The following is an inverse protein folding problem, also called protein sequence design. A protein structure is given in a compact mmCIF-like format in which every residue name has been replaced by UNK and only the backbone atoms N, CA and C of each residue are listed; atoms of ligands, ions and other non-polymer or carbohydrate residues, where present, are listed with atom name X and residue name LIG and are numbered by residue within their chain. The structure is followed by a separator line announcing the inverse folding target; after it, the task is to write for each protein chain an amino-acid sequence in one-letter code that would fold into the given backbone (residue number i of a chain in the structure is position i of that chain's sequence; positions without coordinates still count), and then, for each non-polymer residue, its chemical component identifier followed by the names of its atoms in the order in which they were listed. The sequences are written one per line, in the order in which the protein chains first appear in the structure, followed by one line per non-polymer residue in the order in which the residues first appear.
data_IF_400978644599
#
_entry.id   IF_400978644599
#
_cell.length_a   1.000
_cell.length_b   1.000
_cell.length_c   1.000
_cell.angle_alpha   90.00
_cell.angle_beta   90.00
_cell.angle_gamma   90.00
#
_symmetry.space_group_name_H-M   'P 1'
#
loop_
_entity.id
_entity.type
_entity.pdbx_description
1 polymer ?
#
# COMPACT_ATOMS: atom_id res chain seq x y z
N UNK A 1 -12.06 6.35 -16.49
CA UNK A 1 -11.06 7.01 -15.25
C UNK A 1 -12.20 7.72 -14.64
N UNK A 2 -11.62 7.99 -13.05
CA UNK A 2 -12.23 8.68 -12.03
C UNK A 2 -11.90 10.25 -11.68
N UNK A 3 -12.62 10.55 -10.85
CA UNK A 3 -12.37 11.45 -10.70
C UNK A 3 -12.54 13.18 -11.61
N UNK A 4 -12.10 13.75 -12.03
CA UNK A 4 -12.67 15.06 -13.02
C UNK A 4 -12.40 14.19 -14.58
N UNK A 5 -12.30 13.08 -15.19
CA UNK A 5 -12.74 12.56 -16.11
C UNK A 5 -14.03 12.37 -16.34
N UNK A 6 -14.95 11.79 -15.11
CA UNK A 6 -16.08 11.72 -15.26
C UNK A 6 -17.30 12.63 -15.59
N UNK A 7 -17.81 13.01 -16.32
CA UNK A 7 -18.87 13.85 -17.27
C UNK A 7 -20.25 13.45 -16.62
N UNK A 8 -20.61 11.99 -15.91
CA UNK A 8 -21.54 11.89 -16.01
C UNK A 8 -22.70 12.13 -14.47
N UNK A 9 -23.39 12.30 -14.67
CA UNK A 9 -24.62 12.41 -13.49
C UNK A 9 -24.59 12.16 -12.41
N UNK A 10 -24.31 10.54 -12.58
CA UNK A 10 -24.10 9.60 -11.33
C UNK A 10 -22.61 8.88 -11.80
N UNK A 11 -21.67 9.56 -11.37
CA UNK A 11 -20.49 9.35 -11.25
C UNK A 11 -20.17 7.83 -10.72
N UNK A 12 -19.63 6.85 -11.63
CA UNK A 12 -18.21 5.51 -11.60
C UNK A 12 -17.92 6.12 -9.87
N UNK A 13 -18.04 5.07 -8.62
CA UNK A 13 -17.32 5.33 -7.46
C UNK A 13 -17.26 7.11 -6.81
N UNK A 14 -18.55 7.83 -7.47
CA UNK A 14 -19.01 9.04 -7.15
C UNK A 14 -17.37 9.61 -7.20
N UNK A 15 -16.92 9.73 -8.39
CA UNK A 15 -15.63 10.25 -9.03
C UNK A 15 -14.46 10.09 -7.98
N UNK A 16 -14.71 9.37 -7.41
CA UNK A 16 -13.25 9.09 -6.43
C UNK A 16 -12.12 8.76 -6.73
N UNK A 17 -10.44 8.64 -6.27
CA UNK A 17 -9.80 8.25 -7.13
C UNK A 17 -9.07 7.29 -6.48
N UNK A 18 -9.33 5.84 -6.92
CA UNK A 18 -9.07 4.18 -6.54
C UNK A 18 -7.67 4.08 -6.17
N UNK A 19 -7.44 4.27 -5.22
CA UNK A 19 -5.87 3.89 -4.96
C UNK A 19 -5.81 2.36 -4.04
N UNK A 20 -6.59 1.58 -4.76
CA UNK A 20 -6.10 -0.12 -4.26
C UNK A 20 -5.72 -0.82 -5.26
N UNK A 21 -5.33 -0.14 -6.38
CA UNK A 21 -5.02 -0.64 -7.66
C UNK A 21 -4.87 0.63 -9.05
N UNK A 22 -6.20 1.35 -9.31
CA UNK A 22 -6.37 1.79 -10.56
C UNK A 22 -5.81 3.44 -10.78
N UNK A 23 -5.24 4.12 -9.54
CA UNK A 23 -4.44 4.94 -9.85
C UNK A 23 -2.90 3.95 -10.02
N UNK A 24 -2.41 3.15 -9.40
CA UNK A 24 -1.52 2.82 -9.33
C UNK A 24 -1.08 2.22 -11.05
N UNK A 25 -1.72 1.28 -11.57
CA UNK A 25 -1.82 1.19 -12.81
C UNK A 25 -1.79 2.15 -13.92
N UNK A 26 -2.43 3.01 -13.70
CA UNK A 26 -2.41 4.36 -14.49
C UNK A 26 -0.79 4.76 -14.60
N UNK A 27 -0.09 4.91 -13.69
CA UNK A 27 0.94 5.22 -13.83
C UNK A 27 2.10 4.68 -13.97
N UNK A 28 2.27 2.88 -13.91
CA UNK A 28 3.03 2.12 -13.76
C UNK A 28 3.96 2.57 -14.90
N UNK A 29 3.43 2.90 -16.37
CA UNK A 29 4.04 2.55 -17.38
C UNK A 29 4.73 3.93 -17.82
N UNK A 30 4.53 4.72 -16.90
CA UNK A 30 5.25 6.33 -17.38
C UNK A 30 6.87 6.09 -17.30
N UNK A 31 7.33 5.49 -16.03
CA UNK A 31 8.79 5.76 -16.04
C UNK A 31 9.43 4.79 -17.27
N UNK A 32 9.04 3.35 -17.48
CA UNK A 32 9.09 2.55 -18.58
C UNK A 32 9.66 3.15 -19.85
N UNK A 33 8.18 3.97 -20.24
CA UNK A 33 7.83 4.60 -21.79
C UNK A 33 8.77 6.24 -21.58
N UNK A 34 9.35 6.40 -20.87
CA UNK A 34 10.21 8.10 -20.66
C UNK A 34 8.98 8.78 -20.47
N UNK A 35 8.03 8.89 -19.60
CA UNK A 35 7.08 9.85 -19.49
C UNK A 35 7.04 10.24 -18.06
N UNK A 36 8.49 10.03 -17.25
CA UNK A 36 8.21 10.51 -15.60
C UNK A 36 7.74 11.69 -15.42
N UNK A 37 7.83 12.84 -16.54
CA UNK A 37 7.57 14.33 -15.94
C UNK A 37 5.89 14.22 -16.48
N UNK A 38 5.32 13.25 -16.42
CA UNK A 38 3.85 13.35 -16.40
C UNK A 38 3.87 13.01 -14.75
N UNK A 39 4.43 12.37 -14.26
CA UNK A 39 3.92 11.72 -13.20
C UNK A 39 3.76 12.98 -11.75
N UNK A 40 4.34 14.37 -12.23
CA UNK A 40 3.99 15.64 -11.08
C UNK A 40 2.64 15.88 -10.38
N UNK A 41 1.70 15.02 -11.11
CA UNK A 41 0.17 15.74 -10.38
C UNK A 41 0.09 14.29 -9.50
N UNK A 42 0.85 12.90 -9.50
CA UNK A 42 0.76 12.30 -8.51
C UNK A 42 1.77 12.45 -7.76
N UNK A 43 2.54 13.25 -7.80
CA UNK A 43 4.03 13.26 -6.96
C UNK A 43 2.98 14.68 -5.50
N UNK A 44 2.27 15.35 -6.20
CA UNK A 44 1.46 16.52 -5.65
C UNK A 44 0.38 15.78 -4.74
N UNK A 45 -0.36 15.16 -4.88
CA UNK A 45 -1.17 14.46 -4.59
C UNK A 45 -0.59 13.33 -3.58
N UNK A 46 0.20 12.76 -3.33
CA UNK A 46 0.84 11.61 -2.62
C UNK A 46 1.22 13.08 -1.38
N UNK A 47 2.09 13.92 -1.67
CA UNK A 47 2.56 14.83 -0.60
C UNK A 47 1.21 14.90 0.12
N UNK A 48 0.53 15.88 -0.79
CA UNK A 48 -0.95 15.91 0.09
C UNK A 48 -1.35 15.11 1.33
N UNK A 49 -1.85 14.20 0.31
CA UNK A 49 -2.04 12.76 0.97
C UNK A 49 -1.61 12.30 2.31
N UNK A 50 0.13 12.77 2.18
CA UNK A 50 0.42 12.17 3.61
C UNK A 50 0.33 13.16 4.62
N UNK A 51 0.06 13.90 4.38
CA UNK A 51 -0.74 15.28 5.60
C UNK A 51 -1.70 14.88 6.64
N UNK A 52 -2.67 14.42 5.88
CA UNK A 52 -4.03 14.18 5.92
C UNK A 52 -3.86 12.52 6.43
N UNK A 53 -3.34 11.72 5.93
CA UNK A 53 -3.01 10.21 6.07
C UNK A 53 -2.25 10.58 7.88
N UNK A 54 -1.23 11.09 7.70
CA UNK A 54 -0.87 11.47 9.29
C UNK A 54 -1.59 11.51 10.09
N UNK A 55 -2.94 12.30 9.93
CA UNK A 55 -3.63 12.42 11.27
C UNK A 55 -4.63 11.38 11.02
N UNK A 56 -5.11 10.27 10.07
CA UNK A 56 -5.68 9.38 10.12
C UNK A 56 -5.08 8.28 10.43
N UNK A 57 -3.58 7.96 10.16
CA UNK A 57 -2.88 7.20 11.15
C UNK A 57 -3.02 7.02 12.70
N UNK A 58 -2.65 8.40 12.99
CA UNK A 58 -2.69 8.64 14.57
C UNK A 58 -4.07 8.68 15.16
N UNK A 59 -5.16 8.99 14.80
CA UNK A 59 -6.94 9.58 15.26
C UNK A 59 -7.33 7.87 14.93
N UNK A 60 -7.03 7.20 14.16
CA UNK A 60 -7.53 5.79 13.92
C UNK A 60 -6.92 4.61 14.37
N UNK A 61 -5.55 4.89 13.93
CA UNK A 61 -5.04 3.45 14.71
C UNK A 61 -4.06 3.36 15.88
N UNK A 62 -3.69 4.46 16.63
CA UNK A 62 -2.31 5.42 17.15
C UNK A 62 -0.93 5.29 16.46
N UNK A 63 -1.16 5.27 15.10
CA UNK A 63 0.44 4.77 15.17
C UNK A 63 0.96 5.97 14.27
N UNK A 64 2.10 6.36 14.39
CA UNK A 64 3.26 7.13 13.72
C UNK A 64 3.04 6.88 12.23
N UNK A 65 3.56 8.14 11.46
CA UNK A 65 3.82 8.02 9.99
C UNK A 65 2.60 8.31 9.51
N UNK A 66 2.02 7.87 8.38
CA UNK A 66 0.72 8.45 7.41
C UNK A 66 0.23 6.73 6.91
N UNK A 67 -0.65 6.86 6.54
CA UNK A 67 -1.37 5.89 5.65
C UNK A 67 -2.82 6.18 4.97
N UNK A 68 -3.09 6.16 3.71
CA UNK A 68 -4.26 6.15 3.33
C UNK A 68 -4.92 4.91 3.20
N UNK A 69 -6.53 4.54 2.93
CA UNK A 69 -7.02 3.58 2.48
C UNK A 69 -7.43 2.92 1.07
N UNK A 70 -8.54 2.49 0.59
CA UNK A 70 -8.70 2.43 -0.62
C UNK A 70 -8.90 3.37 -1.62
N UNK A 71 -9.71 3.98 -1.61
CA UNK A 71 -9.92 5.31 -2.11
C UNK A 71 -9.69 7.07 -1.42
N UNK A 72 -9.01 7.78 -2.47
CA UNK A 72 -9.04 9.30 -1.91
C UNK A 72 -9.84 10.54 -2.68
N UNK A 73 -9.71 11.45 -2.75
CA UNK A 73 -10.74 12.27 -3.69
C UNK A 73 -9.64 14.06 -4.13
N UNK A 74 -10.24 14.77 -4.17
CA UNK A 74 -9.93 16.41 -4.49
C UNK A 74 -9.67 16.27 -2.81
N UNK A 75 -10.28 16.41 -2.30
CA UNK A 75 -9.93 16.65 -0.60
C UNK A 75 -8.98 16.18 -0.34
N UNK A 76 -7.99 15.11 -0.41
CA UNK A 76 -7.27 14.53 0.10
C UNK A 76 -7.55 13.25 0.91
N UNK A 77 -8.93 12.74 1.50
CA UNK A 77 -9.39 12.08 2.41
C UNK A 77 -8.38 10.70 2.40
N UNK A 78 -7.96 10.29 3.50
CA UNK A 78 -7.24 9.31 3.75
C UNK A 78 -7.97 8.30 4.99
N UNK A 79 -8.65 8.49 5.03
CA UNK A 79 -10.16 7.53 5.88
C UNK A 79 -10.49 6.59 4.95
N UNK A 80 -11.52 5.36 5.63
CA UNK A 80 -12.10 4.66 5.10
C UNK A 80 -13.15 5.01 4.68
N UNK A 81 -13.93 4.94 3.29
CA UNK A 81 -15.21 5.42 2.92
C UNK A 81 -16.22 3.70 2.38
N UNK A 82 -16.98 4.00 1.95
CA UNK A 82 -17.83 2.78 1.48
C UNK A 82 -18.22 1.42 2.93
N UNK A 83 -18.52 0.42 2.90
CA UNK A 83 -18.77 -0.49 4.12
C UNK A 83 -16.81 -1.15 3.82
N UNK A 84 -16.75 -1.77 5.08
CA UNK A 84 -15.32 -2.34 5.46
C UNK A 84 -15.00 -3.19 4.79
N UNK A 85 -16.06 -4.09 3.88
CA UNK A 85 -15.22 -5.19 3.15
C UNK A 85 -14.20 -4.70 1.61
N UNK A 86 -14.36 -2.93 1.88
CA UNK A 86 -14.03 -2.82 0.85
C UNK A 86 -12.53 -1.18 1.42
N UNK A 87 -13.39 -0.75 2.23
CA UNK A 87 -13.00 0.47 3.23
C UNK A 87 -11.74 0.05 3.88
N UNK A 88 -11.33 -0.98 4.72
CA UNK A 88 -10.76 -1.40 5.76
C UNK A 88 -9.26 -1.92 4.85
N UNK A 89 -8.81 -1.32 3.45
CA UNK A 89 -7.69 -1.47 3.06
C UNK A 89 -6.54 -0.10 3.35
N UNK A 90 -5.73 -0.71 4.50
CA UNK A 90 -4.54 -0.03 4.81
C UNK A 90 -3.39 0.66 3.82
N UNK A 91 -3.46 0.23 2.64
CA UNK A 91 -1.92 0.15 2.20
C UNK A 91 -1.74 0.75 1.30
N UNK A 92 -3.32 2.02 0.52
CA UNK A 92 -3.33 2.67 -0.26
C UNK A 92 -1.99 3.83 -0.43
N UNK A 93 -1.87 4.55 0.91
CA UNK A 93 -0.72 5.29 0.74
C UNK A 93 0.42 4.72 0.71
N UNK A 94 0.86 3.69 1.11
CA UNK A 94 2.14 2.87 1.36
C UNK A 94 2.26 2.31 -0.50
N UNK A 95 1.16 1.78 -1.17
CA UNK A 95 1.31 1.06 -2.56
C UNK A 95 1.50 2.53 -3.12
N UNK A 96 1.01 3.90 -3.61
CA UNK A 96 1.45 5.03 -4.05
C UNK A 96 2.71 5.11 -3.79
N UNK A 97 3.61 5.27 -2.57
CA UNK A 97 4.86 5.78 -2.62
C UNK A 97 6.12 4.70 -3.65
N UNK A 98 5.56 3.28 -4.00
CA UNK A 98 6.52 2.52 -4.79
C UNK A 98 6.87 3.67 -6.26
N UNK A 99 5.94 4.56 -6.70
CA UNK A 99 5.81 5.35 -7.45
C UNK A 99 7.45 6.30 -7.74
N UNK A 100 7.36 6.75 -6.08
CA UNK A 100 8.46 8.08 -5.75
C UNK A 100 9.95 7.40 -5.37
N UNK A 101 9.32 5.98 -5.25
CA UNK A 101 10.77 4.96 -5.24
C UNK A 101 11.21 4.59 -6.76
N UNK A 102 9.95 3.85 -7.99
CA UNK A 102 10.53 4.14 -8.90
C UNK A 102 11.08 4.96 -9.83
N UNK A 103 10.68 5.74 -9.76
CA UNK A 103 11.42 7.24 -10.20
C UNK A 103 12.82 7.27 -10.09
N UNK A 104 12.99 7.59 -8.74
CA UNK A 104 14.47 7.32 -8.00
C UNK A 104 15.40 6.22 -8.79
N UNK A 105 14.92 4.92 -8.76
CA UNK A 105 15.37 3.55 -10.08
C UNK A 105 16.05 3.98 -11.08
N UNK A 106 14.79 4.38 -11.99
CA UNK A 106 14.84 4.90 -13.33
C UNK A 106 15.72 6.18 -13.80
N UNK A 107 15.76 7.04 -12.28
CA UNK A 107 16.68 8.55 -12.72
C UNK A 107 18.14 8.66 -11.80
N UNK A 108 17.98 7.71 -10.74
CA UNK A 108 19.31 7.98 -10.00
C UNK A 108 19.15 9.61 -9.47
N UNK A 109 18.46 9.89 -9.37
CA UNK A 109 17.93 11.54 -8.31
C UNK A 109 18.18 11.16 -7.11
N UNK A 110 19.35 11.56 -6.53
CA UNK A 110 19.63 11.64 -5.15
C UNK A 110 18.73 12.71 -4.50
N UNK A 111 18.74 13.92 -5.32
CA UNK A 111 17.98 14.92 -4.86
C UNK A 111 16.55 14.70 -4.97
N UNK A 112 15.90 13.95 -6.14
CA UNK A 112 14.65 14.03 -5.82
C UNK A 112 14.63 12.77 -4.66
N UNK A 113 15.18 11.68 -4.33
CA UNK A 113 14.61 11.00 -3.03
C UNK A 113 15.25 11.21 -1.83
N UNK A 114 15.95 12.13 -1.47
CA UNK A 114 15.80 13.46 -0.24
C UNK A 114 15.01 13.72 -0.42
N UNK A 115 14.36 14.44 -1.11
CA UNK A 115 13.30 15.55 -0.98
C UNK A 115 12.00 14.65 -0.49
N UNK A 116 11.76 13.05 -1.55
CA UNK A 116 10.35 12.41 -0.93
C UNK A 116 10.90 11.24 0.02
N UNK A 117 12.04 11.10 0.63
CA UNK A 117 12.50 10.47 1.53
C UNK A 117 11.90 10.33 2.47
N UNK A 118 11.27 11.89 3.44
CA UNK A 118 10.28 11.57 4.57
C UNK A 118 8.65 10.96 4.46
N UNK A 119 8.38 11.02 3.25
CA UNK A 119 7.17 10.64 2.54
C UNK A 119 7.22 9.52 2.39
N UNK A 120 8.14 8.64 1.80
CA UNK A 120 8.33 7.17 2.01
C UNK A 120 8.93 6.32 3.55
N UNK A 121 9.90 7.37 4.37
CA UNK A 121 9.77 6.78 5.34
C UNK A 121 8.77 6.89 6.28
N UNK A 122 7.59 8.11 6.30
CA UNK A 122 6.77 7.98 6.55
C UNK A 122 5.62 6.87 6.48
N UNK A 123 5.48 6.11 5.23
CA UNK A 123 4.66 5.22 4.87
C UNK A 123 4.90 3.48 5.55
N UNK A 124 6.57 3.99 5.56
CA UNK A 124 7.08 2.49 6.26
C UNK A 124 6.90 2.81 7.81
N UNK A 125 7.41 3.83 8.52
CA UNK A 125 6.46 3.62 9.68
C UNK A 125 5.59 3.40 10.43
N UNK A 126 4.44 3.61 9.64
CA UNK A 126 3.11 3.15 9.97
C UNK A 126 3.21 1.60 10.01
N UNK A 127 4.11 0.80 9.36
CA UNK A 127 3.72 -0.61 9.55
C UNK A 127 4.54 -0.72 11.00
N UNK A 128 5.69 -0.31 11.50
CA UNK A 128 6.28 -0.72 12.61
C UNK A 128 5.42 -0.62 14.10
N UNK A 129 4.49 0.22 13.63
CA UNK A 129 3.58 0.38 14.88
C UNK A 129 1.78 -0.03 14.38
N UNK A 130 1.73 -0.43 13.33
CA UNK A 130 0.42 -1.23 13.06
C UNK A 130 0.46 -2.86 12.96
N UNK A 131 1.27 -3.21 12.54
CA UNK A 131 1.82 -4.64 12.07
C UNK A 131 1.97 -5.10 13.51
N UNK A 132 0.66 -6.96 13.88
CA UNK A 132 0.64 -7.05 15.31
C UNK A 132 1.79 -8.24 14.89
N UNK A 133 1.69 -9.46 16.16
CA UNK A 133 2.39 -10.52 16.13
C UNK A 133 1.02 -11.49 16.47
N UNK A 134 1.05 -12.19 14.89
CA UNK A 134 0.23 -13.29 15.13
C UNK A 134 0.67 -14.66 15.73
N UNK A 135 -0.81 -14.76 16.80
CA UNK A 135 -0.60 -15.78 17.92
C UNK A 135 -0.09 -16.88 17.35
N UNK A 136 0.90 -17.73 18.13
CA UNK A 136 1.20 -19.26 18.23
C UNK A 136 2.60 -18.95 16.68
N UNK A 137 2.81 -17.79 16.11
CA UNK A 137 4.33 -17.28 15.59
C UNK A 137 5.08 -16.25 15.66
N UNK A 138 6.13 -16.29 15.01
CA UNK A 138 7.56 -15.33 14.69
C UNK A 138 6.84 -14.54 14.07
N UNK A 139 5.94 -14.48 13.16
CA UNK A 139 5.08 -13.73 12.16
C UNK A 139 4.69 -12.23 12.89
N UNK A 140 4.60 -10.66 11.80
CA UNK A 140 3.80 -9.70 12.27
C UNK A 140 2.93 -9.54 11.21
N UNK A 141 1.71 -9.19 11.69
CA UNK A 141 0.53 -9.01 9.99
C UNK A 141 -0.01 -7.58 10.44
N UNK A 142 -0.48 -7.21 9.26
CA UNK A 142 -1.49 -6.23 9.29
C UNK A 142 -2.76 -6.86 9.51
N UNK A 143 -3.23 -6.07 10.64
CA UNK A 143 -4.63 -6.28 11.49
C UNK A 143 -5.29 -4.91 11.51
N UNK A 144 -6.71 -4.79 10.81
CA UNK A 144 -7.46 -5.28 10.28
C UNK A 144 -6.69 -5.26 8.72
N UNK A 145 -6.79 -6.21 7.65
CA UNK A 145 -6.54 -6.67 6.14
C UNK A 145 -7.39 -6.51 5.40
N UNK A 146 -7.37 -6.30 4.47
CA UNK A 146 -8.82 -6.51 3.19
C UNK A 146 -7.74 -6.98 1.95
N UNK A 147 -7.71 -8.61 1.40
CA UNK A 147 -7.38 -8.35 -0.03
C UNK A 147 -8.66 -8.06 -0.83
N UNK A 148 -8.71 -6.71 -1.66
CA UNK A 148 -9.55 -6.08 -2.46
C UNK A 148 -9.80 -6.86 -3.17
N UNK A 149 -11.25 -7.25 -3.78
CA UNK A 149 -12.42 -6.84 -2.84
C UNK A 149 -12.90 -8.05 -2.94
N UNK A 150 -12.67 -9.02 -1.76
CA UNK A 150 -12.58 -10.55 -1.73
C UNK A 150 -12.22 -10.87 -0.03
N UNK A 151 -13.58 -11.98 0.20
CA UNK A 151 -12.88 -13.36 1.45
C UNK A 151 -12.75 -13.99 1.15
N UNK A 152 -12.14 -15.05 2.48
CA UNK A 152 -11.70 -16.39 2.34
C UNK A 152 -12.85 -17.04 1.72
N UNK A 153 -12.73 -18.53 0.90
CA UNK A 153 -13.77 -18.67 0.96
C UNK A 153 -14.52 -19.72 1.62
N UNK A 154 -15.94 -19.41 2.38
CA UNK A 154 -16.53 -20.08 3.10
C UNK A 154 -16.95 -19.05 4.35
N UNK A 155 -16.22 -17.92 4.30
CA UNK A 155 -16.44 -17.13 5.27
C UNK A 155 -17.16 -15.73 4.14
N UNK A 156 -18.08 -14.71 5.79
CA UNK A 156 -18.78 -14.26 5.47
C UNK A 156 -18.51 -12.65 5.40
N UNK A 157 -16.94 -12.40 5.75
CA UNK A 157 -16.13 -11.07 5.78
C UNK A 157 -15.15 -11.56 4.82
N UNK A 158 -14.83 -10.11 4.52
CA UNK A 158 -13.91 -9.84 3.47
C UNK A 158 -12.05 -9.24 4.39
N UNK A 159 -12.83 -8.96 5.74
CA UNK A 159 -11.76 -8.58 6.71
C UNK A 159 -10.86 -9.39 7.04
N UNK A 160 -9.91 -9.22 7.34
CA UNK A 160 -8.62 -10.64 7.62
C UNK A 160 -7.98 -10.52 7.91
N UNK A 161 -6.50 -10.78 8.80
CA UNK A 161 -5.23 -10.60 9.54
C UNK A 161 -4.40 -10.95 8.22
N UNK A 162 -3.16 -10.21 7.91
CA UNK A 162 -2.11 -10.50 6.88
C UNK A 162 -2.34 -11.31 5.85
N UNK A 163 -3.36 -10.41 4.80
CA UNK A 163 -3.34 -10.94 3.10
C UNK A 163 -2.15 -10.80 2.71
N UNK A 164 -1.80 -11.59 1.96
CA UNK A 164 -0.88 -11.39 1.09
C UNK A 164 -0.62 -10.47 0.16
N UNK A 165 -0.89 -9.40 -0.05
CA UNK A 165 -1.33 -8.47 -0.80
C UNK A 165 -0.84 -7.43 0.01
N UNK A 166 -1.10 -7.86 1.41
CA UNK A 166 -0.84 -6.25 2.59
C UNK A 166 0.63 -6.54 2.48
N UNK A 167 1.06 -8.07 3.24
CA UNK A 167 2.10 -8.41 3.23
C UNK A 167 3.42 -7.92 2.17
N UNK A 168 2.94 -8.01 0.85
CA UNK A 168 3.46 -7.37 -0.28
C UNK A 168 4.24 -5.74 -0.13
N UNK A 169 2.40 -5.19 -0.27
CA UNK A 169 3.10 -3.37 -0.08
C UNK A 169 3.50 -3.43 0.99
N UNK A 170 3.75 -3.93 2.58
CA UNK A 170 4.75 -3.64 3.48
C UNK A 170 5.67 -3.80 3.39
N UNK A 171 6.36 -4.73 2.64
CA UNK A 171 7.40 -5.60 2.39
C UNK A 171 8.03 -4.63 1.90
N UNK A 172 7.35 -4.20 0.26
CA UNK A 172 8.11 -3.39 -0.89
C UNK A 172 8.17 -1.88 -0.02
N UNK A 173 7.20 -1.06 0.45
CA UNK A 173 7.74 0.07 1.61
C UNK A 173 8.24 0.07 2.61
N UNK A 174 9.00 -1.20 3.49
CA UNK A 174 9.20 -1.00 4.60
C UNK A 174 11.24 -1.24 4.12
N UNK A 175 11.37 -1.85 2.18
CA UNK A 175 12.64 -2.11 1.73
C UNK A 175 12.98 -0.89 1.18
N UNK A 176 11.87 0.01 0.34
CA UNK A 176 12.45 1.24 -0.04
C UNK A 176 12.63 2.48 0.70
N UNK A 177 11.83 2.40 2.06
CA UNK A 177 12.72 3.53 3.37
C UNK A 177 13.84 2.62 3.57
N UNK A 178 14.33 1.39 4.14
CA UNK A 178 16.01 0.65 3.80
C UNK A 178 16.87 1.30 3.12
N UNK A 179 16.20 1.17 1.85
CA UNK A 179 17.79 1.46 0.50
C UNK A 179 17.61 3.06 0.68
N UNK A 180 16.67 3.52 1.00
CA UNK A 180 16.57 5.13 0.83
C UNK A 180 17.38 5.75 1.80
N UNK A 181 17.14 5.16 2.95
CA UNK A 181 18.04 5.81 4.64
C UNK A 181 19.38 5.01 3.98
N UNK A 182 19.86 4.14 3.50
CA UNK A 182 21.20 4.02 2.87
C UNK A 182 21.65 4.85 2.13
N UNK A 183 20.93 4.94 1.16
CA UNK A 183 21.99 5.97 -0.08
C UNK A 183 22.35 7.62 0.62
N UNK A 184 20.93 7.59 1.38
CA UNK A 184 21.22 9.01 1.77
C UNK A 184 21.91 9.03 3.09
N UNK A 185 22.42 8.13 3.46
CA UNK A 185 22.96 7.63 5.05
C UNK A 185 22.53 8.43 6.34
N UNK A 186 20.80 8.47 6.33
CA UNK A 186 20.47 8.86 7.39
C UNK A 186 19.34 7.57 8.19
N UNK A 187 19.11 7.73 9.08
CA UNK A 187 17.96 6.79 9.82
C UNK A 187 18.45 5.90 10.30
N UNK A 188 19.49 5.45 10.59
CA UNK A 188 19.75 4.04 11.19
C UNK A 188 19.21 3.25 11.86
N UNK A 189 18.47 3.94 12.91
CA UNK A 189 18.03 3.24 14.04
C UNK A 189 16.62 3.23 13.87
N UNK A 190 15.89 3.77 12.88
CA UNK A 190 14.75 3.53 11.91
C UNK A 190 15.22 2.50 11.24
N UNK A 191 16.06 2.54 10.51
CA UNK A 191 16.21 1.55 9.23
C UNK A 191 16.74 -0.05 9.75
N UNK A 192 17.25 0.11 11.04
CA UNK A 192 17.76 -1.63 12.29
C UNK A 192 15.90 -2.21 12.78
N UNK A 193 15.32 -0.87 12.79
CA UNK A 193 13.84 -1.47 13.07
C UNK A 193 12.89 -1.90 11.86
N UNK A 194 13.02 -1.21 10.46
CA UNK A 194 12.35 -1.67 9.84
C UNK A 194 12.86 -2.96 9.42
N UNK A 195 14.27 -3.12 9.18
CA UNK A 195 14.69 -4.32 8.34
C UNK A 195 14.41 -5.23 9.77
N UNK A 196 14.14 -5.30 10.93
CA UNK A 196 13.60 -6.43 12.14
C UNK A 196 12.25 -6.90 11.45
N UNK A 197 11.27 -6.17 11.59
CA UNK A 197 10.18 -5.99 11.08
C UNK A 197 9.87 -6.88 9.75
N UNK A 198 10.72 -6.62 8.48
CA UNK A 198 10.46 -7.69 7.40
C UNK A 198 11.14 -8.52 7.36
N UNK A 199 12.00 -9.23 8.32
CA UNK A 199 12.66 -10.65 8.69
C UNK A 199 11.36 -11.30 9.54
N UNK A 200 10.03 -10.49 9.95
CA UNK A 200 8.80 -10.80 10.95
C UNK A 200 7.60 -11.24 9.60
N UNK A 201 7.92 -10.34 8.78
CA UNK A 201 6.57 -10.70 7.56
C UNK A 201 6.46 -12.17 6.95
N UNK A 202 5.33 -12.32 6.96
CA UNK A 202 4.96 -13.85 6.59
C UNK A 202 5.74 -14.05 5.17
N UNK A 203 6.37 -15.53 4.45
CA UNK A 203 6.84 -15.75 3.68
C UNK A 203 5.86 -16.25 3.06
N UNK A 204 5.55 -15.87 1.51
CA UNK A 204 4.62 -16.41 0.35
C UNK A 204 4.40 -17.77 0.30
N UNK A 205 3.60 -17.86 0.53
CA UNK A 205 3.04 -19.70 0.45
C UNK A 205 2.17 -19.87 -0.94
N UNK A 206 2.50 -21.56 -1.25
CA UNK A 206 1.97 -22.01 -2.41
C UNK A 206 1.11 -22.67 -1.85
N UNK A 207 -0.69 -22.90 -2.51
CA UNK A 207 -1.32 -23.12 -2.09
C UNK A 207 -1.58 -24.64 -3.00
N UNK A 208 -3.01 -25.09 -2.46
CA UNK A 208 -3.07 -26.41 -3.17
C UNK A 208 -3.44 -26.94 -4.09
N UNK A 209 -3.70 -25.79 -4.87
CA UNK A 209 -3.39 -25.65 -6.65
C UNK A 209 -2.45 -25.20 -7.13
N UNK A 210 -1.15 -24.91 -6.91
CA UNK A 210 0.16 -24.61 -6.99
C UNK A 210 0.31 -23.00 -7.24
N UNK A 211 -1.00 -22.28 -6.46
CA UNK A 211 -1.17 -20.90 -7.03
C UNK A 211 -0.58 -20.26 -5.12
N UNK A 212 0.48 -18.54 -5.40
CA UNK A 212 0.28 -18.51 -4.33
C UNK A 212 -1.33 -18.08 -3.73
N UNK A 213 -1.51 -18.35 -2.35
CA UNK A 213 -1.96 -18.26 -1.28
C UNK A 213 -2.59 -16.85 -1.28
N UNK A 214 -3.99 -16.11 -1.06
CA UNK A 214 -4.36 -14.81 -0.86
C UNK A 214 -4.73 -14.73 0.45
N UNK A 215 -4.39 -15.79 1.56
CA UNK A 215 -4.68 -15.39 2.85
C UNK A 215 -3.38 -16.41 3.54
N UNK A 216 -3.00 -16.43 4.86
CA UNK A 216 -2.47 -17.03 5.51
C UNK A 216 -2.59 -18.51 5.37
N UNK A 217 -3.86 -18.79 5.65
CA UNK A 217 -4.59 -20.22 5.35
C UNK A 217 -4.90 -20.27 3.72
N UNK A 218 -4.98 -21.53 3.36
CA UNK A 218 -5.49 -21.86 1.81
C UNK A 218 -6.94 -21.82 2.11
N UNK A 219 -7.41 -21.00 1.60
CA UNK A 219 -8.57 -20.43 1.72
C UNK A 219 -8.90 -19.99 0.20
N UNK A 220 -8.14 -20.13 -0.80
CA UNK A 220 -8.21 -19.54 -2.25
C UNK A 220 -9.77 -19.95 -2.97
N UNK A 221 -10.71 -19.70 -3.73
CA UNK A 221 -11.29 -20.10 -4.77
C UNK A 221 -10.67 -19.81 -5.94
N UNK A 222 -10.52 -21.02 -6.39
CA UNK A 222 -9.85 -21.33 -7.67
C UNK A 222 -11.17 -20.25 -8.86
N UNK A 223 -11.85 -20.48 -9.01
CA UNK A 223 -13.23 -19.54 -9.48
C UNK A 223 -13.29 -18.10 -9.55
N UNK A 224 -12.47 -17.48 -8.59
CA UNK A 224 -12.40 -15.81 -7.99
C UNK A 224 -11.76 -15.40 -8.97
N UNK A 225 -12.62 -14.48 -9.73
CA UNK A 225 -11.65 -14.11 -10.74
C UNK A 225 -11.37 -12.50 -10.39
N UNK A 226 -11.52 -11.50 -9.13
CA UNK A 226 -11.33 -10.73 -7.96
C UNK A 226 -9.93 -10.95 -7.07
N UNK A 227 -9.17 -12.52 -7.22
CA UNK A 227 -8.10 -11.89 -6.77
C UNK A 227 -6.98 -11.37 -7.37
N UNK A 228 -6.26 -10.74 -5.88
CA UNK A 228 -5.23 -9.98 -5.85
C UNK A 228 -3.59 -10.04 -6.38
N UNK A 229 -3.74 -11.18 -6.01
CA UNK A 229 -2.18 -11.74 -5.62
C UNK A 229 -1.64 -11.56 -6.99
N UNK A 230 -0.44 -11.26 -6.77
CA UNK A 230 0.70 -10.66 -7.58
C UNK A 230 0.52 -9.37 -8.84
N UNK A 231 -0.66 -8.69 -8.13
CA UNK A 231 -1.03 -7.36 -8.98
C UNK A 231 0.00 -6.02 -8.00
N UNK A 232 0.48 -6.84 -6.41
CA UNK A 232 1.17 -6.07 -5.54
C UNK A 232 2.85 -5.59 -6.51
N UNK A 233 3.02 -6.35 -7.32
CA UNK A 233 4.35 -6.86 -7.58
C UNK A 233 4.79 -6.52 -9.24
N UNK A 234 3.84 -5.37 -9.51
CA UNK A 234 4.55 -5.68 -11.24
C UNK A 234 5.41 -4.32 -11.29
#
# INVERSE_FOLDING_TARGET
MQGVWNDSKNAPWDSKYTININTEMNYWPAEVTNLGNTTEPLYSLIKDLSGTGAQTAREMYGCRGWMAHHNTDIWRIAGPVDGAQWGMFPNGGAWLTTHLWQHYLYTGDKAFLKQWYPVIKGAAEFYLDYMQKLPGTEWKVTVPSVSPEQGPKGKKTAVTAGCTMDNQIAFDALTSAVKASEILGVDEAERKAMQQLISQIPPMQIGKYGQLQEWLVDADDPKNEHRQIGRAHV
#
